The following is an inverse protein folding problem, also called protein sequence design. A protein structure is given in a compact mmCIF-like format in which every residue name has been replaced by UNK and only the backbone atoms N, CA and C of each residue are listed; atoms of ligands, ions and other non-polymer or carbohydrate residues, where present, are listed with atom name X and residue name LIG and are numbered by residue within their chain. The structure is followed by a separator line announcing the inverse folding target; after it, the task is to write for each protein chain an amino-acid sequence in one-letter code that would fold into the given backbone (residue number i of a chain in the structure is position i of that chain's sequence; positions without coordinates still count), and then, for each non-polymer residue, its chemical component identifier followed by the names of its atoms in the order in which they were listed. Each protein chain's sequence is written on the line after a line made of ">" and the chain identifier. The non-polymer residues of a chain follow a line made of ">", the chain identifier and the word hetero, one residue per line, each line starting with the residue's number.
data_IF_269840522140
#
_entry.id   IF_269840522140
#
_cell.length_a   1.000
_cell.length_b   1.000
_cell.length_c   1.000
_cell.angle_alpha   90.00
_cell.angle_beta   90.00
_cell.angle_gamma   90.00
#
_symmetry.space_group_name_H-M   'P 1'
#
loop_
_entity.id
_entity.type
_entity.pdbx_description
1 polymer ?
#
# COMPACT_ATOMS: atom_id res chain seq x y z
N UNK A 1 -7.88 -5.90 -26.94
CA UNK A 1 -7.48 -4.67 -25.88
C UNK A 1 -6.13 -3.95 -25.65
N UNK A 2 -5.39 -3.77 -26.53
CA UNK A 2 -3.75 -3.55 -26.72
C UNK A 2 -3.51 -2.37 -26.16
N UNK A 3 -3.40 -2.37 -24.77
CA UNK A 3 -3.17 -1.12 -24.27
C UNK A 3 -2.02 -1.33 -23.97
N UNK A 4 -0.68 -0.16 -24.87
CA UNK A 4 0.90 -0.02 -24.29
C UNK A 4 1.47 -1.21 -25.30
N UNK A 5 1.75 -1.25 -26.71
CA UNK A 5 2.85 -1.52 -27.33
C UNK A 5 3.99 -0.49 -26.36
N UNK A 6 5.12 -0.67 -25.57
CA UNK A 6 6.32 -0.40 -24.98
C UNK A 6 6.79 0.78 -25.79
N UNK A 7 6.75 1.99 -25.41
CA UNK A 7 7.57 2.88 -26.04
C UNK A 7 9.25 2.05 -26.05
N UNK A 8 9.98 1.63 -26.92
CA UNK A 8 10.99 1.38 -26.73
C UNK A 8 12.51 1.74 -26.13
N UNK A 9 13.05 1.23 -24.61
CA UNK A 9 14.14 1.97 -24.17
C UNK A 9 13.86 2.36 -22.65
N UNK A 10 12.26 2.53 -22.51
CA UNK A 10 11.46 3.07 -21.21
C UNK A 10 11.67 2.33 -20.16
N UNK A 11 12.01 2.25 -18.86
CA UNK A 11 11.62 1.32 -17.59
C UNK A 11 10.50 0.66 -17.29
N UNK A 12 9.48 0.13 -17.25
CA UNK A 12 8.80 -0.58 -16.82
C UNK A 12 8.30 0.50 -15.31
N UNK A 13 8.97 0.92 -14.30
CA UNK A 13 8.64 1.17 -13.33
C UNK A 13 8.44 2.49 -13.41
N UNK A 14 9.22 3.34 -14.42
CA UNK A 14 8.88 4.25 -15.17
C UNK A 14 7.65 5.11 -15.49
N UNK A 15 7.34 3.67 -16.46
CA UNK A 15 5.78 4.20 -17.22
C UNK A 15 4.56 3.36 -15.79
N UNK A 16 5.10 2.46 -14.96
CA UNK A 16 3.87 3.09 -13.64
C UNK A 16 3.62 4.25 -13.23
N UNK A 17 4.80 4.61 -12.95
CA UNK A 17 4.96 6.11 -12.49
C UNK A 17 4.18 6.90 -12.56
N UNK A 18 4.78 7.16 -14.01
CA UNK A 18 3.69 8.03 -15.13
C UNK A 18 2.36 8.33 -14.94
N UNK A 19 1.83 7.00 -15.06
CA UNK A 19 0.76 6.27 -15.43
C UNK A 19 -0.36 6.26 -14.24
N UNK A 20 0.14 6.72 -13.13
CA UNK A 20 -0.42 6.64 -11.46
C UNK A 20 0.04 8.24 -11.08
N UNK A 21 0.97 8.88 -11.42
CA UNK A 21 0.79 10.29 -11.32
C UNK A 21 -0.05 11.37 -12.05
N UNK A 22 -0.46 10.82 -13.57
CA UNK A 22 -1.35 10.92 -14.42
C UNK A 22 -2.80 10.56 -13.63
N UNK A 23 -3.33 9.57 -13.22
CA UNK A 23 -4.04 9.19 -12.66
C UNK A 23 -4.93 10.14 -11.25
N UNK A 24 -3.63 10.41 -10.54
CA UNK A 24 -3.75 11.33 -9.08
C UNK A 24 -3.84 12.54 -9.63
N UNK A 25 -3.58 13.22 -10.66
CA UNK A 25 -3.58 14.75 -11.03
C UNK A 25 -5.25 14.25 -11.91
N UNK A 26 -5.78 13.42 -12.09
CA UNK A 26 -7.61 13.48 -12.74
C UNK A 26 -8.11 13.20 -11.52
N UNK A 27 -7.62 12.83 -10.34
CA UNK A 27 -8.80 12.93 -9.00
C UNK A 27 -9.92 12.32 -9.04
N UNK A 28 -9.66 10.77 -9.30
CA UNK A 28 -10.65 9.86 -9.57
C UNK A 28 -11.43 10.17 -8.44
N UNK A 29 -12.63 9.42 -8.27
CA UNK A 29 -13.56 9.37 -6.80
C UNK A 29 -12.68 8.30 -6.18
N UNK A 30 -12.00 6.99 -6.91
CA UNK A 30 -11.45 5.84 -6.35
C UNK A 30 -10.39 5.80 -7.12
N UNK A 31 -9.17 4.95 -6.48
CA UNK A 31 -8.23 4.90 -6.90
C UNK A 31 -7.59 3.17 -6.58
N UNK A 32 -7.45 2.46 -7.28
CA UNK A 32 -7.13 1.31 -7.26
C UNK A 32 -6.02 0.98 -7.85
N UNK A 33 -4.44 0.79 -6.79
CA UNK A 33 -3.34 0.53 -7.14
C UNK A 33 -3.37 -1.48 -6.81
N UNK A 34 -3.27 -2.22 -7.73
CA UNK A 34 -2.73 -3.85 -7.33
C UNK A 34 -1.03 -3.80 -7.71
N UNK A 35 -0.84 -4.32 -6.02
CA UNK A 35 0.95 -4.61 -6.11
C UNK A 35 1.43 -3.32 -6.54
N UNK A 36 1.26 -2.03 -5.78
CA UNK A 36 2.12 -0.83 -5.65
C UNK A 36 3.66 -1.12 -6.28
N UNK A 37 4.23 -1.80 -5.17
CA UNK A 37 5.43 -2.15 -5.19
C UNK A 37 6.28 -2.94 -6.77
N UNK A 38 5.48 -3.83 -7.23
CA UNK A 38 6.11 -4.03 -8.40
C UNK A 38 6.87 -3.13 -9.45
N UNK A 39 7.69 -3.29 -9.78
CA UNK A 39 8.48 -2.81 -10.78
C UNK A 39 9.12 -1.11 -9.98
N UNK A 40 8.77 -0.79 -8.28
CA UNK A 40 9.18 0.38 -8.07
C UNK A 40 9.74 0.71 -7.34
N UNK A 41 10.85 1.01 -7.18
CA UNK A 41 11.67 1.48 -5.76
C UNK A 41 10.69 2.11 -4.75
N UNK A 42 11.64 1.87 -3.72
CA UNK A 42 10.81 1.97 -2.64
C UNK A 42 10.30 3.53 -2.19
N UNK A 43 11.60 4.48 -2.48
CA UNK A 43 11.47 5.96 -2.52
C UNK A 43 10.20 6.11 -3.27
N UNK A 44 10.28 5.75 -4.50
CA UNK A 44 8.94 6.28 -5.49
C UNK A 44 7.44 6.03 -5.08
N UNK A 45 7.74 4.69 -4.08
CA UNK A 45 6.07 4.25 -3.97
C UNK A 45 5.87 5.44 -2.64
N UNK A 46 6.76 5.71 -1.67
CA UNK A 46 6.80 6.67 -0.48
C UNK A 46 6.22 8.22 -1.38
N UNK A 47 6.96 8.56 -2.81
CA UNK A 47 6.42 9.65 -3.34
C UNK A 47 4.73 9.93 -3.79
N UNK A 48 4.60 8.43 -4.13
CA UNK A 48 3.09 8.18 -4.77
C UNK A 48 2.28 8.09 -3.49
N UNK A 49 2.39 7.09 -2.53
CA UNK A 49 1.20 7.67 -1.17
C UNK A 49 1.66 8.82 -0.57
N UNK A 50 2.61 9.67 -0.48
CA UNK A 50 2.26 11.14 -0.18
C UNK A 50 1.27 12.07 -0.64
N UNK A 51 2.00 11.62 -2.36
CA UNK A 51 0.69 12.49 -3.62
C UNK A 51 -0.65 12.04 -3.32
N UNK A 52 -0.94 10.95 -3.36
CA UNK A 52 -2.70 10.56 -3.02
C UNK A 52 -3.06 11.30 -1.79
N UNK A 53 -2.41 11.28 -0.79
CA UNK A 53 -2.41 11.60 0.90
C UNK A 53 -2.61 13.25 0.28
N UNK A 54 -1.45 14.08 0.21
CA UNK A 54 -2.23 15.48 0.22
C UNK A 54 -3.09 15.64 -0.77
N UNK A 55 -3.50 14.85 -1.84
CA UNK A 55 -4.79 15.25 -2.42
C UNK A 55 -6.24 14.67 -1.82
N UNK A 56 -6.03 13.84 -1.32
CA UNK A 56 -6.84 12.98 -0.12
C UNK A 56 -8.26 12.30 -0.90
N UNK A 57 -7.65 11.67 -2.16
CA UNK A 57 -8.00 10.38 -2.77
C UNK A 57 -8.07 9.52 -2.40
N UNK A 58 -9.58 9.12 -2.31
CA UNK A 58 -10.10 7.59 -1.54
C UNK A 58 -9.08 6.49 -2.52
N UNK A 59 -8.35 5.54 -1.97
CA UNK A 59 -7.34 4.44 -2.47
C UNK A 59 -6.94 3.39 -1.81
N UNK A 60 -7.17 2.26 -2.83
CA UNK A 60 -7.01 0.73 -2.59
C UNK A 60 -6.09 0.54 -2.89
N UNK A 61 -5.40 0.17 -2.20
CA UNK A 61 -3.73 -0.42 -2.36
C UNK A 61 -3.64 -1.47 -1.87
N UNK A 62 -3.50 -2.63 -3.34
CA UNK A 62 -2.86 -4.06 -2.94
C UNK A 62 -1.62 -3.86 -2.34
N UNK A 63 -0.85 -4.88 -1.29
CA UNK A 63 0.46 -4.93 -0.89
C UNK A 63 0.70 -6.04 -0.62
N UNK A 64 2.27 -6.94 -0.95
CA UNK A 64 2.78 -7.88 -0.18
C UNK A 64 4.08 -7.18 0.42
N UNK A 65 4.26 -5.96 0.01
CA UNK A 65 5.33 -5.20 0.63
C UNK A 65 5.36 -5.04 1.90
N UNK A 66 6.54 -5.44 3.18
CA UNK A 66 6.40 -4.82 4.29
C UNK A 66 6.39 -3.18 4.30
N UNK A 67 7.17 -2.52 3.92
CA UNK A 67 7.72 -1.33 3.30
C UNK A 67 6.36 -0.31 3.53
N UNK A 68 5.31 -0.55 2.40
CA UNK A 68 3.81 -0.02 2.55
C UNK A 68 3.38 -0.17 3.90
N UNK A 69 3.05 -1.22 4.14
CA UNK A 69 2.74 -0.93 5.83
C UNK A 69 3.27 -0.04 6.45
N UNK A 70 4.30 -0.22 6.33
CA UNK A 70 4.71 1.21 7.52
C UNK A 70 5.11 2.45 7.23
N UNK A 71 4.33 2.74 5.61
CA UNK A 71 3.83 3.90 5.21
C UNK A 71 2.11 4.53 5.48
N UNK A 72 2.00 3.31 5.86
CA UNK A 72 0.13 4.14 6.58
C UNK A 72 -0.44 3.70 7.65
N UNK A 73 -0.99 4.76 8.22
CA UNK A 73 -2.17 4.30 9.33
C UNK A 73 -2.25 3.07 9.58
N UNK A 74 -2.31 2.60 10.76
CA UNK A 74 -3.04 1.20 11.13
C UNK A 74 -4.73 1.31 10.61
N UNK A 75 -4.98 2.24 10.96
CA UNK A 75 -6.36 2.03 10.59
C UNK A 75 -6.88 1.70 9.27
N UNK A 76 -5.98 2.25 8.31
CA UNK A 76 -6.10 2.30 7.14
C UNK A 76 -5.85 0.58 6.41
N UNK A 77 -5.17 -0.48 7.23
CA UNK A 77 -4.86 -1.31 7.17
C UNK A 77 -5.94 -2.90 6.92
N UNK A 78 -5.96 -3.36 5.56
CA UNK A 78 -6.99 -4.55 6.18
C UNK A 78 -5.89 -5.78 5.52
N UNK A 79 -6.30 -6.98 7.08
CA UNK A 79 -5.24 -8.02 6.60
C UNK A 79 -6.14 -8.54 6.16
N UNK A 80 -5.83 -9.71 4.51
CA UNK A 80 -6.47 -10.21 4.05
C UNK A 80 -5.47 -11.57 4.41
N UNK A 81 -6.16 -13.12 4.57
CA UNK A 81 -5.55 -14.06 4.96
C UNK A 81 -6.46 -15.37 4.19
N UNK A 82 -6.11 -16.88 3.93
CA UNK A 82 -6.80 -17.36 3.54
C UNK A 82 -6.77 -18.69 4.95
N UNK A 83 -7.74 -18.97 5.38
CA UNK A 83 -8.59 -19.59 6.45
C UNK A 83 -9.53 -20.67 6.32
N UNK A 84 -9.15 -21.97 6.42
CA UNK A 84 -10.13 -23.19 5.68
C UNK A 84 -10.36 -23.33 4.28
N UNK A 85 -9.79 -22.82 3.34
CA UNK A 85 -9.50 -22.60 2.00
C UNK A 85 -10.48 -21.44 1.78
N UNK A 86 -11.09 -20.51 2.81
CA UNK A 86 -12.01 -19.28 2.66
C UNK A 86 -10.38 -18.18 2.62
N UNK A 87 -11.36 -16.70 1.91
CA UNK A 87 -10.56 -15.67 1.97
C UNK A 87 -11.56 -14.67 3.79
N UNK A 88 -10.78 -14.60 4.16
CA UNK A 88 -10.81 -13.72 5.60
C UNK A 88 -10.17 -12.45 5.44
N UNK A 89 -11.00 -11.46 5.37
CA UNK A 89 -10.34 -10.14 5.52
C UNK A 89 -11.19 -9.49 6.94
N UNK A 90 -9.83 -9.07 7.54
CA UNK A 90 -9.68 -8.04 8.83
C UNK A 90 -9.34 -7.02 8.93
N UNK A 91 -9.91 -5.98 9.85
CA UNK A 91 -9.13 -4.75 10.07
C UNK A 91 -8.43 -5.07 12.00
N UNK A 92 -7.50 -3.74 12.04
CA UNK A 92 -6.45 -3.84 12.81
C UNK A 92 -7.58 -3.54 13.99
N UNK A 93 -8.00 -3.71 15.19
CA UNK A 93 -8.74 -3.32 16.40
C UNK A 93 -7.67 -2.81 16.85
N UNK A 94 -8.13 -1.93 17.47
CA UNK A 94 -8.10 -0.38 18.81
C UNK A 94 -6.54 -0.08 17.96
N UNK A 95 -6.63 0.06 16.43
CA UNK A 95 -5.25 0.87 15.74
C UNK A 95 -4.84 1.86 16.48
N UNK A 96 -5.16 3.41 17.30
CA UNK A 96 -4.30 4.04 17.88
C UNK A 96 -3.48 3.51 19.22
N UNK A 97 -4.29 2.95 20.16
CA UNK A 97 -3.56 1.94 21.09
C UNK A 97 -2.14 1.16 20.41
N UNK A 98 -2.75 0.48 19.44
CA UNK A 98 -1.35 -0.26 19.17
C UNK A 98 -0.25 0.41 18.72
N UNK A 99 -0.33 1.13 17.82
CA UNK A 99 0.37 2.23 17.02
C UNK A 99 1.49 3.00 18.53
N UNK A 100 0.41 3.44 19.37
CA UNK A 100 1.32 3.99 20.45
C UNK A 100 2.43 2.43 21.43
N UNK A 101 1.85 1.52 20.76
CA UNK A 101 2.36 0.16 21.55
C UNK A 101 3.49 0.26 20.76
N UNK A 102 3.14 -0.44 19.53
CA UNK A 102 4.44 -0.24 18.53
C UNK A 102 5.92 0.53 19.01
N UNK A 103 5.21 2.34 18.70
CA UNK A 103 6.33 3.01 19.12
C UNK A 103 7.33 3.40 20.32
N UNK A 104 6.57 2.40 21.59
CA UNK A 104 7.24 2.79 22.44
C UNK A 104 8.07 1.22 22.54
N UNK A 105 7.77 0.08 22.03
CA UNK A 105 8.60 -0.78 22.09
C UNK A 105 9.35 -0.82 20.90
N UNK A 106 9.69 0.05 19.82
CA UNK A 106 10.56 0.24 18.49
C UNK A 106 10.23 -0.89 17.73
N UNK A 107 8.85 -1.05 17.32
CA UNK A 107 8.79 -2.46 16.32
C UNK A 107 7.88 -1.27 15.41
N UNK A 108 8.06 -1.87 14.27
CA UNK A 108 7.53 -1.73 12.68
C UNK A 108 5.80 -2.18 12.79
N UNK A 109 4.87 -1.68 12.21
CA UNK A 109 3.92 -2.09 12.08
C UNK A 109 4.01 -3.84 11.00
N UNK A 110 4.67 -3.47 10.06
CA UNK A 110 5.37 -4.45 9.14
C UNK A 110 5.70 -5.85 10.06
N UNK A 111 6.91 -5.30 11.19
CA UNK A 111 7.46 -6.84 11.54
C UNK A 111 6.35 -7.24 12.71
N UNK A 112 5.90 -6.39 13.20
CA UNK A 112 4.49 -7.26 14.44
C UNK A 112 3.43 -7.86 13.61
N UNK A 113 3.12 -7.59 11.83
CA UNK A 113 2.34 -8.54 10.55
C UNK A 113 3.30 -9.93 10.60
N UNK A 114 4.54 -9.82 10.30
CA UNK A 114 4.88 -10.63 10.08
C UNK A 114 5.36 -11.96 11.31
N UNK A 115 5.70 -11.35 12.49
CA UNK A 115 5.80 -12.50 13.72
C UNK A 115 4.50 -12.86 14.28
N UNK A 116 3.07 -12.61 14.08
CA UNK A 116 1.44 -13.44 14.81
C UNK A 116 0.79 -12.66 14.38
N UNK A 117 0.86 -11.28 14.08
CA UNK A 117 -0.03 -10.68 13.78
C UNK A 117 -0.15 -9.08 14.55
N UNK A 118 -0.15 -7.83 14.69
CA UNK A 118 -0.63 -6.50 15.54
C UNK A 118 -1.77 -6.93 16.27
N UNK A 119 -2.71 -7.85 15.96
CA UNK A 119 -3.54 -8.36 17.24
C UNK A 119 -3.44 -9.44 18.17
N UNK A 120 -2.59 -9.55 18.42
CA UNK A 120 -1.39 -11.06 19.73
C UNK A 120 -1.47 -9.66 21.11
#
# INVERSE_FOLDING_TARGET
>A
HKIMDTIPNLPLGFYKLLMILELIEQKPEILVIDEIENSLHEKMIEYIIDAITVRGIKTIISTHSPMVVDLVDLKNILIVKMVNNQTKVERITNPKQKSESLIKEGITPSESLLYGGIDH
#
